data_IF_159750534635
#
_entry.id   IF_159750534635
#
_cell.length_a   1.000
_cell.length_b   1.000
_cell.length_c   1.000
_cell.angle_alpha   90.00
_cell.angle_beta   90.00
_cell.angle_gamma   90.00
#
_symmetry.space_group_name_H-M   'P 1'
#
loop_
_entity.id
_entity.type
_entity.pdbx_description
1 polymer ?
#
# COMPACT_ATOMS: atom_id res chain seq x y z
N UNK A 1 -29.85 -32.66 -14.74
CA UNK A 1 -30.22 -31.96 -13.43
C UNK A 1 -28.84 -32.38 -12.49
N UNK A 2 -27.82 -31.64 -12.73
CA UNK A 2 -26.29 -31.65 -12.14
C UNK A 2 -26.55 -30.39 -11.07
N UNK A 3 -26.51 -31.15 -9.88
CA UNK A 3 -26.14 -30.60 -8.81
C UNK A 3 -25.38 -30.17 -8.43
N UNK A 4 -24.42 -28.47 -8.70
CA UNK A 4 -23.33 -28.28 -8.48
C UNK A 4 -23.13 -28.54 -7.04
N UNK A 5 -21.85 -29.67 -6.45
CA UNK A 5 -21.85 -28.81 -5.43
C UNK A 5 -21.39 -28.23 -4.58
N UNK A 6 -21.07 -27.93 -3.16
CA UNK A 6 -20.79 -26.03 -3.15
C UNK A 6 -19.25 -26.84 -2.60
N UNK A 7 -18.50 -25.91 -3.00
CA UNK A 7 -16.88 -25.71 -2.73
C UNK A 7 -16.84 -25.63 -1.41
N UNK A 8 -16.47 -26.67 -0.38
CA UNK A 8 -16.29 -26.58 0.99
C UNK A 8 -15.35 -25.08 0.94
N UNK A 9 -14.97 -24.57 1.33
CA UNK A 9 -14.15 -23.06 1.50
C UNK A 9 -13.27 -24.06 2.61
N UNK A 10 -12.31 -24.30 2.05
CA UNK A 10 -10.77 -25.30 2.84
C UNK A 10 -9.96 -23.96 3.26
N UNK A 11 -9.86 -23.79 5.14
CA UNK A 11 -9.58 -23.06 5.42
C UNK A 11 -8.35 -23.81 5.54
N UNK A 12 -7.20 -23.10 5.48
CA UNK A 12 -5.76 -24.01 5.89
C UNK A 12 -4.97 -22.89 6.48
N UNK A 13 -4.15 -23.60 7.72
CA UNK A 13 -3.37 -22.90 8.47
C UNK A 13 -2.39 -21.65 7.65
N UNK A 14 -2.54 -20.64 7.49
CA UNK A 14 -1.81 -19.57 6.82
C UNK A 14 -0.22 -20.07 6.84
N UNK A 15 0.78 -19.54 5.94
CA UNK A 15 2.37 -19.59 6.04
C UNK A 15 2.48 -18.69 6.89
N UNK A 16 3.43 -18.75 7.56
CA UNK A 16 4.45 -16.99 8.23
C UNK A 16 4.36 -16.30 7.62
N UNK A 17 4.30 -15.33 8.08
CA UNK A 17 4.93 -14.07 7.18
C UNK A 17 6.23 -14.01 6.70
N UNK A 18 7.18 -14.39 7.25
CA UNK A 18 8.36 -14.22 6.86
C UNK A 18 8.48 -15.61 6.04
N UNK A 19 9.65 -15.93 5.14
CA UNK A 19 10.39 -16.87 4.22
C UNK A 19 11.38 -17.63 5.50
N UNK A 20 10.57 -18.25 6.06
CA UNK A 20 11.65 -18.92 7.54
C UNK A 20 12.80 -19.90 6.91
N UNK A 21 13.01 -20.17 5.90
CA UNK A 21 14.03 -21.10 5.27
C UNK A 21 14.88 -20.53 4.51
N UNK A 22 14.83 -19.03 4.75
CA UNK A 22 15.97 -18.11 3.82
C UNK A 22 16.11 -16.62 4.95
N UNK A 23 15.73 -16.87 6.18
CA UNK A 23 15.53 -15.98 7.03
C UNK A 23 17.46 -15.73 7.42
N UNK A 24 18.33 -16.64 7.19
CA UNK A 24 19.99 -16.58 7.36
C UNK A 24 20.57 -15.60 6.48
N UNK A 25 20.19 -16.04 5.04
CA UNK A 25 20.35 -15.64 3.57
C UNK A 25 20.22 -13.99 3.96
N UNK A 26 18.28 -13.98 4.29
CA UNK A 26 18.20 -12.14 4.24
C UNK A 26 18.99 -11.43 5.36
N UNK A 27 19.05 -11.90 6.82
CA UNK A 27 20.08 -11.64 7.55
C UNK A 27 21.45 -10.75 7.02
N UNK A 28 21.98 -11.85 6.01
CA UNK A 28 23.59 -11.51 5.14
C UNK A 28 23.22 -10.74 4.71
N UNK A 29 22.10 -10.31 3.40
CA UNK A 29 21.75 -9.22 2.64
C UNK A 29 21.57 -8.23 3.22
N UNK A 30 20.69 -8.48 4.75
CA UNK A 30 20.50 -7.14 5.23
C UNK A 30 22.27 -6.07 5.69
N UNK A 31 23.36 -7.43 6.50
CA UNK A 31 24.70 -6.64 6.78
C UNK A 31 25.23 -6.36 5.46
N UNK A 32 25.38 -6.71 4.55
CA UNK A 32 26.32 -6.44 3.18
C UNK A 32 25.39 -5.46 2.66
N UNK A 33 24.14 -5.14 2.73
CA UNK A 33 23.52 -3.68 2.23
C UNK A 33 24.18 -2.48 3.05
N UNK A 34 23.78 -2.80 4.70
CA UNK A 34 24.19 -1.42 5.54
C UNK A 34 25.67 -1.56 5.48
N UNK A 35 26.66 -2.25 5.19
CA UNK A 35 28.09 -2.31 5.19
C UNK A 35 28.81 -1.05 4.04
N UNK A 36 27.90 -1.82 2.77
CA UNK A 36 28.62 -1.03 1.13
C UNK A 36 28.04 0.32 0.85
N UNK A 37 26.68 0.60 2.12
CA UNK A 37 26.31 1.85 2.02
C UNK A 37 27.15 2.54 3.07
N UNK A 38 27.46 2.28 4.29
CA UNK A 38 28.36 2.97 4.95
C UNK A 38 29.85 3.05 4.32
N UNK A 39 30.42 2.47 3.27
CA UNK A 39 31.28 2.23 2.62
C UNK A 39 31.84 3.07 1.44
N UNK A 40 30.56 3.90 1.21
CA UNK A 40 30.32 4.50 0.25
C UNK A 40 30.89 5.55 0.60
N UNK A 41 31.92 6.29 0.04
CA UNK A 41 32.77 8.07 -0.06
C UNK A 41 31.81 8.73 -0.48
N UNK A 42 30.33 8.65 -1.24
CA UNK A 42 29.41 9.31 -1.91
C UNK A 42 28.87 10.24 -0.98
N UNK A 43 28.24 8.99 -0.31
CA UNK A 43 27.51 9.26 1.14
C UNK A 43 27.54 10.19 2.45
N UNK A 44 28.69 9.65 2.42
CA UNK A 44 29.40 10.42 3.97
C UNK A 44 28.77 10.14 5.07
N UNK A 45 27.34 8.42 4.68
CA UNK A 45 26.90 7.65 6.18
C UNK A 45 27.27 6.88 6.95
N UNK A 46 29.27 6.60 7.51
CA UNK A 46 29.52 6.03 8.32
C UNK A 46 28.75 5.31 9.13
N UNK A 47 27.93 6.22 9.75
CA UNK A 47 27.08 5.77 10.84
C UNK A 47 25.76 5.32 10.31
N UNK A 48 25.34 4.95 8.96
CA UNK A 48 24.13 4.57 8.30
C UNK A 48 23.63 3.25 8.98
N UNK A 49 22.07 2.81 9.82
CA UNK A 49 22.25 1.74 10.10
C UNK A 49 20.54 1.46 9.28
N UNK A 50 20.25 0.22 9.56
CA UNK A 50 18.65 -0.62 8.69
C UNK A 50 17.94 -0.01 9.71
N UNK A 51 16.53 0.32 9.57
CA UNK A 51 15.57 0.62 10.11
C UNK A 51 15.02 -0.46 10.02
N UNK A 52 13.71 -0.56 10.73
CA UNK A 52 12.11 -1.46 10.76
C UNK A 52 12.15 -1.73 9.84
N UNK A 53 12.06 -0.41 8.47
CA UNK A 53 10.78 -0.78 7.66
C UNK A 53 11.47 -1.34 6.46
N UNK A 54 12.99 -1.12 6.70
CA UNK A 54 14.40 -1.80 5.70
C UNK A 54 14.28 -2.99 5.49
N UNK A 55 14.39 -2.91 7.13
CA UNK A 55 15.00 -4.79 7.43
C UNK A 55 13.68 -5.77 7.25
N UNK A 56 12.08 -5.19 7.50
CA UNK A 56 11.30 -5.69 7.03
C UNK A 56 10.68 -6.00 5.75
N UNK A 57 11.16 -4.72 4.63
CA UNK A 57 11.34 -5.04 3.68
C UNK A 57 12.54 -6.25 2.77
N UNK A 58 13.78 -6.16 3.27
CA UNK A 58 14.77 -6.91 3.20
C UNK A 58 14.52 -8.58 3.34
N UNK A 59 13.70 -8.81 4.58
CA UNK A 59 13.09 -9.96 4.85
C UNK A 59 11.85 -10.32 4.13
N UNK A 60 11.37 -10.04 2.91
CA UNK A 60 10.58 -10.15 2.80
C UNK A 60 10.16 -9.59 0.65
N UNK A 61 11.07 -8.98 0.55
CA UNK A 61 10.90 -9.07 -0.97
C UNK A 61 11.89 -10.23 -1.63
N UNK A 62 11.36 -10.24 -2.91
CA UNK A 62 11.87 -11.45 -3.83
C UNK A 62 13.67 -12.08 -3.64
N UNK A 63 13.58 -12.79 -3.20
CA UNK A 63 15.19 -13.05 -3.35
C UNK A 63 16.00 -12.87 -4.77
N UNK A 64 15.00 -12.61 -6.04
CA UNK A 64 15.87 -12.87 -6.94
C UNK A 64 16.35 -11.60 -7.25
N UNK A 65 15.75 -10.50 -6.61
CA UNK A 65 16.30 -8.61 -6.11
C UNK A 65 17.72 -8.69 -5.63
N UNK A 66 18.35 -9.61 -5.10
CA UNK A 66 19.64 -10.32 -4.51
C UNK A 66 20.57 -10.82 -5.11
N UNK A 67 20.25 -11.61 -6.28
CA UNK A 67 21.00 -12.12 -7.86
C UNK A 67 21.59 -10.72 -8.47
N UNK A 68 22.66 -11.17 -8.98
CA UNK A 68 23.96 -10.50 -9.74
C UNK A 68 23.31 -9.38 -10.77
N UNK A 69 21.79 -9.97 -11.68
CA UNK A 69 21.40 -8.99 -12.01
C UNK A 69 19.73 -7.88 -11.32
N UNK A 70 20.01 -7.84 -10.43
CA UNK A 70 18.93 -7.96 -8.78
C UNK A 70 19.20 -6.18 -8.29
N UNK A 71 18.10 -5.43 -8.14
CA UNK A 71 18.49 -4.10 -7.74
C UNK A 71 18.97 -3.78 -6.61
N UNK A 72 19.12 -5.06 -5.95
CA UNK A 72 20.20 -5.47 -4.63
C UNK A 72 21.46 -5.83 -4.55
N UNK A 73 21.53 -5.99 -5.58
CA UNK A 73 23.26 -6.95 -6.22
C UNK A 73 24.03 -5.87 -5.60
N UNK A 74 25.18 -6.50 -5.35
CA UNK A 74 26.16 -6.49 -4.55
C UNK A 74 27.26 -5.30 -5.87
N UNK A 75 26.71 -5.60 -6.94
CA UNK A 75 27.18 -5.18 -8.23
C UNK A 75 26.73 -3.60 -8.30
N UNK A 76 25.75 -3.28 -7.88
CA UNK A 76 25.06 -2.25 -7.88
C UNK A 76 25.56 -1.01 -7.30
N UNK A 77 26.45 0.23 -7.23
CA UNK A 77 26.43 1.15 -7.20
C UNK A 77 25.65 1.80 -5.48
N UNK A 78 26.35 1.83 -4.70
CA UNK A 78 26.11 1.94 -3.36
C UNK A 78 24.79 2.97 -3.00
N UNK A 79 25.01 4.17 -4.10
CA UNK A 79 24.09 5.46 -4.38
C UNK A 79 22.75 4.73 -4.67
N UNK A 80 22.48 4.21 -5.20
CA UNK A 80 21.88 3.52 -6.03
C UNK A 80 21.31 2.59 -4.83
N UNK A 81 21.65 1.94 -4.54
CA UNK A 81 21.07 0.84 -3.12
C UNK A 81 20.74 1.35 -2.13
N UNK A 82 21.21 2.82 -1.79
CA UNK A 82 20.62 3.74 -0.89
C UNK A 82 19.23 4.34 -1.34
N UNK A 83 19.28 4.66 -2.32
CA UNK A 83 17.73 5.43 -3.41
C UNK A 83 16.91 4.38 -3.16
N UNK A 84 16.90 3.01 -3.02
CA UNK A 84 16.18 1.82 -3.35
C UNK A 84 15.33 1.90 -1.46
N UNK A 85 16.75 1.82 -1.05
CA UNK A 85 15.92 1.54 0.77
C UNK A 85 15.35 2.82 1.06
N UNK A 86 16.14 3.85 0.61
CA UNK A 86 15.31 4.99 1.18
C UNK A 86 13.99 5.69 1.01
N UNK A 87 13.58 4.89 -0.59
CA UNK A 87 12.02 4.88 -1.01
C UNK A 87 10.94 3.60 -0.33
N UNK A 88 11.41 3.24 0.22
CA UNK A 88 10.39 1.76 1.03
C UNK A 88 9.25 2.55 1.53
N UNK A 89 10.11 3.00 2.73
CA UNK A 89 8.83 4.12 3.42
C UNK A 89 7.82 5.06 2.68
N UNK A 90 8.05 6.12 1.94
CA UNK A 90 7.56 6.54 1.18
C UNK A 90 6.77 6.14 -0.31
N UNK A 91 6.86 4.64 -0.64
CA UNK A 91 5.94 3.89 -1.09
C UNK A 91 4.76 3.65 -0.53
N UNK A 92 5.51 3.08 0.63
CA UNK A 92 4.38 2.08 1.35
C UNK A 92 3.39 3.00 2.06
N UNK A 93 3.64 4.94 2.38
CA UNK A 93 2.84 5.55 2.61
C UNK A 93 1.90 6.31 1.45
N UNK A 94 2.87 6.36 0.53
CA UNK A 94 1.85 6.90 -0.31
C UNK A 94 1.04 5.84 -0.78
N UNK A 95 1.11 4.40 -0.72
CA UNK A 95 -0.09 3.57 -1.07
C UNK A 95 -1.49 3.73 -0.37
N UNK A 96 -0.71 3.96 1.08
CA UNK A 96 -1.92 3.90 2.06
C UNK A 96 -2.63 5.40 2.24
N UNK A 97 -1.82 6.11 2.33
CA UNK A 97 -2.24 7.59 1.91
C UNK A 97 -3.86 7.75 1.54
N UNK A 98 -3.23 7.28 0.21
CA UNK A 98 -4.03 7.34 -1.00
C UNK A 98 -5.23 6.28 -1.27
N UNK A 99 -5.05 5.33 -0.43
CA UNK A 99 -6.56 3.99 0.37
C UNK A 99 -7.77 5.01 1.24
N UNK A 100 -6.77 5.91 2.22
CA UNK A 100 -7.38 6.01 3.34
C UNK A 100 -8.16 7.44 2.86
N UNK A 101 -7.70 8.30 2.10
CA UNK A 101 -8.71 9.38 1.14
C UNK A 101 -9.64 8.98 0.86
N UNK A 102 -9.44 7.60 -0.28
CA UNK A 102 -11.20 7.18 -1.14
C UNK A 102 -11.65 6.21 0.46
N UNK A 103 -11.53 5.98 1.47
CA UNK A 103 -12.26 5.23 2.03
C UNK A 103 -12.90 6.57 2.76
N UNK A 104 -12.16 7.99 2.80
CA UNK A 104 -13.04 8.61 3.82
C UNK A 104 -14.16 9.71 2.53
N UNK A 105 -14.23 9.40 1.13
CA UNK A 105 -14.54 10.07 0.43
C UNK A 105 -15.94 9.40 0.32
N UNK A 106 -15.86 8.04 0.48
CA UNK A 106 -16.94 6.91 0.14
C UNK A 106 -17.65 7.12 1.75
N UNK A 107 -17.21 6.75 2.63
CA UNK A 107 -17.76 6.85 3.92
C UNK A 107 -18.61 7.84 4.32
N UNK A 108 -18.02 9.27 3.83
CA UNK A 108 -18.83 10.69 4.27
C UNK A 108 -20.18 10.80 2.96
N UNK A 109 -20.07 10.22 1.85
CA UNK A 109 -20.91 10.38 0.84
C UNK A 109 -22.19 9.12 1.25
N UNK A 110 -21.94 8.29 1.80
CA UNK A 110 -23.04 7.24 2.38
C UNK A 110 -23.94 8.11 3.60
N UNK A 111 -23.34 9.04 4.12
CA UNK A 111 -23.66 9.01 5.28
C UNK A 111 -25.37 10.59 4.90
N UNK A 112 -24.90 10.87 3.95
CA UNK A 112 -26.05 12.05 3.32
C UNK A 112 -27.04 11.46 2.46
N UNK A 113 -26.71 10.16 2.37
CA UNK A 113 -27.89 9.30 1.24
C UNK A 113 -29.08 8.44 1.91
N UNK A 114 -28.96 7.95 3.11
CA UNK A 114 -29.56 7.15 4.04
C UNK A 114 -30.55 8.23 5.01
N UNK A 115 -31.95 7.79 4.87
CA UNK A 115 -33.33 8.38 5.49
C UNK A 115 -32.76 6.70 6.84
N UNK A 116 -33.00 7.54 8.13
CA UNK A 116 -32.67 7.00 9.64
C UNK A 116 -33.66 6.08 9.62
N UNK A 117 -33.48 4.48 9.52
CA UNK A 117 -34.14 3.03 9.54
C UNK A 117 -34.20 3.20 11.50
N UNK A 118 -35.64 3.87 12.12
CA UNK A 118 -35.21 3.33 13.25
C UNK A 118 -35.94 2.56 13.25
N UNK A 119 -35.41 1.18 14.33
CA UNK A 119 -35.74 0.24 14.78
C UNK A 119 -35.77 0.34 16.56
N UNK A 120 -36.90 0.00 17.13
CA UNK A 120 -37.45 0.37 18.63
C UNK A 120 -36.61 0.24 19.39
N UNK A 121 -36.99 1.15 20.53
CA UNK A 121 -36.24 1.39 21.90
C UNK A 121 -36.38 0.48 22.90
N UNK A 122 -35.07 0.14 23.12
CA UNK A 122 -35.66 0.08 24.76
C UNK A 122 -34.63 0.67 25.81
N UNK A 123 -34.44 1.66 25.73
CA UNK A 123 -34.61 2.50 27.12
C UNK A 123 -33.12 2.62 27.91
N UNK A 124 -32.49 4.37 27.36
CA UNK A 124 -31.54 4.96 27.89
C UNK A 124 -30.95 4.62 29.78
N UNK A 125 -29.80 4.89 29.41
CA UNK A 125 -28.91 5.37 30.38
C UNK A 125 -27.76 6.27 29.53
N UNK A 126 -27.88 7.47 30.14
CA UNK A 126 -26.97 8.39 29.14
C UNK A 126 -25.83 8.65 29.35
N UNK A 127 -24.38 8.47 28.24
CA UNK A 127 -23.70 9.30 28.18
C UNK A 127 -23.21 10.31 26.81
N UNK A 128 -22.58 10.97 27.22
CA UNK A 128 -22.16 12.36 26.38
C UNK A 128 -21.46 11.40 25.11
N UNK A 129 -22.14 11.87 23.94
CA UNK A 129 -21.48 11.76 22.53
C UNK A 129 -20.64 12.58 22.37
N UNK A 130 -19.34 12.52 22.75
CA UNK A 130 -18.11 13.50 22.05
C UNK A 130 -17.70 12.59 21.28
N UNK A 131 -18.01 13.21 19.86
CA UNK A 131 -17.44 12.70 18.43
C UNK A 131 -16.45 14.00 18.55
N UNK A 132 -15.23 13.28 18.99
CA UNK A 132 -14.05 14.53 18.46
C UNK A 132 -13.53 14.13 17.33
N UNK A 133 -13.70 15.41 17.17
CA UNK A 133 -13.43 16.20 15.60
C UNK A 133 -11.56 15.48 14.96
N UNK A 134 -11.62 14.74 13.95
CA UNK A 134 -10.08 15.03 13.36
C UNK A 134 -10.25 15.96 12.31
N UNK A 135 -10.95 17.10 12.55
CA UNK A 135 -10.04 18.01 11.60
C UNK A 135 -8.90 18.87 12.31
N UNK A 136 -7.70 18.13 11.76
CA UNK A 136 -6.04 19.15 11.48
C UNK A 136 -6.48 19.77 10.29
N UNK A 137 -7.46 20.72 9.39
CA UNK A 137 -6.71 21.35 8.30
C UNK A 137 -5.88 21.92 8.56
N UNK A 138 -4.69 21.88 8.10
CA UNK A 138 -3.58 22.48 7.56
C UNK A 138 -3.67 23.06 6.07
N UNK A 139 -4.45 24.01 5.94
CA UNK A 139 -3.95 25.04 5.45
C UNK A 139 -2.82 25.35 4.96
N UNK A 140 -2.15 25.04 4.26
CA UNK A 140 -0.64 25.60 3.81
C UNK A 140 -1.11 26.93 3.16
N UNK A 141 -1.14 28.02 3.96
CA UNK A 141 -1.45 29.68 3.69
C UNK A 141 0.03 29.58 2.16
N UNK A 142 -0.37 29.82 1.26
CA UNK A 142 0.07 30.43 -0.23
C UNK A 142 1.08 31.53 0.17
N UNK A 143 2.65 31.47 0.23
CA UNK A 143 3.51 32.32 0.53
C UNK A 143 3.50 33.02 -0.72
N UNK A 144 3.08 34.52 -0.94
CA UNK A 144 3.34 35.32 -1.96
C UNK A 144 4.43 34.41 -2.77
N UNK A 145 4.46 34.46 -4.16
CA UNK A 145 5.42 34.26 -5.13
C UNK A 145 5.86 35.64 -5.48
N UNK A 146 7.43 36.42 -4.79
CA UNK A 146 8.14 37.19 -4.98
C UNK A 146 8.32 37.62 -6.67
N UNK A 147 8.24 38.09 -7.18
CA UNK A 147 8.29 38.17 -8.43
C UNK A 147 9.63 38.92 -8.80
N UNK A 148 10.63 38.15 -9.24
CA UNK A 148 11.66 37.88 -9.75
C UNK A 148 11.46 38.81 -11.31
N UNK A 149 12.18 40.07 -11.07
CA UNK A 149 12.27 40.97 -12.29
C UNK A 149 13.00 39.76 -13.21
N UNK A 150 12.31 39.89 -14.62
CA UNK A 150 13.92 39.37 -15.21
C UNK A 150 14.04 40.78 -16.59
N UNK A 151 15.63 41.21 -15.87
CA UNK A 151 15.50 42.38 -16.88
C UNK A 151 15.81 41.78 -18.51
N UNK A 152 15.07 42.01 -19.54
CA UNK A 152 15.45 42.11 -20.60
C UNK A 152 16.49 42.60 -21.48
N UNK A 153 17.51 41.89 -22.17
CA UNK A 153 18.34 42.00 -23.00
C UNK A 153 18.16 42.81 -24.09
N UNK A 154 18.28 43.89 -25.33
CA UNK A 154 17.61 44.34 -26.50
C UNK A 154 18.21 43.39 -27.61
N UNK A 155 17.19 44.22 -28.62
CA UNK A 155 16.81 43.46 -29.52
C UNK A 155 18.34 43.57 -30.58
N UNK A 156 18.86 42.81 -31.84
CA UNK A 156 18.97 42.95 -32.52
C UNK A 156 18.96 42.32 -33.66
N UNK A 157 18.23 42.99 -35.52
CA UNK A 157 17.39 42.50 -36.42
C UNK A 157 17.99 41.33 -37.09
N UNK A 158 17.58 40.63 -37.49
CA UNK A 158 18.22 39.60 -38.82
C UNK A 158 16.67 38.92 -39.41
N UNK A 159 16.71 39.21 -40.73
CA UNK A 159 15.97 38.50 -41.76
C UNK A 159 15.55 37.51 -42.19
N UNK A 160 14.20 37.00 -42.03
CA UNK A 160 13.87 35.83 -43.22
C UNK A 160 14.32 34.61 -43.31
N UNK A 161 13.07 33.65 -42.97
CA UNK A 161 12.84 33.10 -44.43
C UNK A 161 11.60 31.86 -43.98
N UNK A 162 10.12 31.93 -44.90
CA UNK A 162 8.84 31.51 -44.49
C UNK A 162 9.31 29.89 -45.18
N UNK A 163 9.03 29.36 -44.01
CA UNK A 163 8.63 27.97 -44.92
C UNK A 163 7.51 27.24 -43.90
N UNK A 164 6.35 27.05 -44.41
CA UNK A 164 4.71 26.57 -43.79
C UNK A 164 4.93 25.19 -44.11
N UNK A 165 5.36 24.52 -43.14
CA UNK A 165 4.51 23.25 -43.11
C UNK A 165 3.64 23.09 -41.64
N UNK A 166 2.28 23.57 -42.45
CA UNK A 166 0.98 22.75 -41.46
C UNK A 166 1.17 21.30 -41.34
N UNK A 167 1.58 20.97 -40.32
CA UNK A 167 1.09 19.77 -39.77
C UNK A 167 0.53 20.43 -38.28
N UNK A 168 -0.85 20.86 -38.25
CA UNK A 168 -1.32 20.92 -37.16
C UNK A 168 -1.54 19.36 -36.29
N UNK A 169 -0.30 19.10 -35.32
CA UNK A 169 -0.68 18.05 -34.64
C UNK A 169 -2.40 18.82 -33.39
N UNK A 170 -2.96 18.16 -33.89
CA UNK A 170 -4.37 18.21 -33.05
C UNK A 170 -3.95 18.29 -31.54
N UNK A 171 -3.52 19.08 -30.77
CA UNK A 171 -3.26 18.79 -29.59
C UNK A 171 -4.41 18.60 -29.04
N UNK A 172 -4.82 17.02 -28.90
CA UNK A 172 -6.11 16.06 -28.19
C UNK A 172 -5.96 17.03 -26.99
N UNK A 173 -7.27 17.68 -26.36
CA UNK A 173 -7.53 18.38 -24.98
C UNK A 173 -6.42 17.67 -23.78
N UNK A 174 -5.81 17.62 -23.29
CA UNK A 174 -4.68 16.90 -22.14
C UNK A 174 -6.27 16.69 -21.17
N UNK A 175 -6.68 15.42 -21.25
CA UNK A 175 -7.38 15.21 -20.12
C UNK A 175 -6.82 15.70 -18.37
N UNK A 176 -7.01 16.31 -17.97
CA UNK A 176 -5.88 17.00 -16.48
C UNK A 176 -6.32 16.15 -15.75
N UNK A 177 -7.69 15.11 -15.67
CA UNK A 177 -8.16 14.57 -14.39
C UNK A 177 -9.27 13.75 -15.38
N UNK A 178 -9.20 12.21 -14.82
CA UNK A 178 -9.87 11.15 -15.06
C UNK A 178 -10.91 11.10 -14.13
N UNK A 179 -12.23 10.66 -14.18
CA UNK A 179 -13.56 10.30 -13.52
C UNK A 179 -13.52 9.39 -13.60
N UNK A 180 -13.74 8.43 -12.10
CA UNK A 180 -14.27 6.94 -12.19
C UNK A 180 -15.33 6.77 -13.06
N UNK A 181 -14.93 5.45 -13.58
CA UNK A 181 -15.50 4.65 -14.80
C UNK A 181 -16.44 3.51 -13.78
N UNK A 182 -17.74 4.58 -13.83
CA UNK A 182 -18.76 3.63 -13.31
C UNK A 182 -18.97 2.27 -13.92
N UNK A 183 -19.04 1.96 -14.84
CA UNK A 183 -19.19 0.70 -15.85
C UNK A 183 -18.11 -0.38 -15.62
N UNK A 184 -16.93 0.00 -15.52
CA UNK A 184 -15.88 -0.65 -14.57
C UNK A 184 -16.29 -1.36 -13.04
N UNK A 185 -16.71 -0.16 -12.39
CA UNK A 185 -17.09 -0.62 -11.24
C UNK A 185 -18.29 -1.78 -10.95
N UNK A 186 -18.99 -1.46 -11.78
CA UNK A 186 -20.51 -2.29 -12.29
C UNK A 186 -19.85 -3.53 -12.51
N UNK A 187 -19.02 -4.15 -13.70
CA UNK A 187 -18.23 -4.93 -14.16
C UNK A 187 -17.33 -5.51 -12.82
N UNK A 188 -16.84 -4.73 -12.12
CA UNK A 188 -16.03 -5.94 -11.19
C UNK A 188 -17.25 -6.35 -9.79
N UNK A 189 -18.38 -5.67 -9.65
CA UNK A 189 -19.14 -5.86 -8.65
C UNK A 189 -19.89 -7.01 -9.45
N UNK A 190 -20.18 -6.93 -10.64
CA UNK A 190 -21.02 -8.17 -11.44
C UNK A 190 -20.35 -9.47 -11.77
N UNK A 191 -18.78 -9.24 -12.03
CA UNK A 191 -17.78 -10.76 -11.81
C UNK A 191 -17.59 -11.06 -10.08
N UNK A 192 -17.79 -9.98 -8.94
CA UNK A 192 -17.90 -10.80 -7.41
C UNK A 192 -19.06 -11.35 -7.08
N UNK A 193 -19.90 -11.09 -7.82
CA UNK A 193 -21.73 -11.69 -7.03
C UNK A 193 -22.39 -10.53 -6.42
N UNK A 194 -21.97 -9.35 -6.80
CA UNK A 194 -22.45 -8.02 -5.63
C UNK A 194 -22.39 -8.00 -4.23
N UNK A 195 -21.15 -9.19 -3.74
CA UNK A 195 -21.41 -9.42 -2.46
C UNK A 195 -19.91 -9.07 -2.38
N UNK A 196 -19.12 -8.76 -0.58
CA UNK A 196 -18.27 -8.95 -0.19
C UNK A 196 -17.37 -10.12 -0.41
N UNK A 197 -16.41 -10.17 -1.19
CA UNK A 197 -15.28 -11.23 -1.52
C UNK A 197 -14.94 -11.93 -0.89
N UNK A 198 -14.55 -11.84 0.56
CA UNK A 198 -14.20 -11.70 1.93
C UNK A 198 -14.93 -12.33 2.96
N UNK A 199 -15.86 -11.41 3.09
CA UNK A 199 -16.88 -11.97 4.20
C UNK A 199 -18.33 -12.48 3.26
N UNK A 200 -18.98 -11.88 2.52
CA UNK A 200 -20.27 -12.39 1.78
C UNK A 200 -21.19 -12.13 2.60
N UNK A 201 -21.02 -10.58 2.89
CA UNK A 201 -21.58 -9.11 2.83
C UNK A 201 -22.40 -8.78 2.19
N UNK A 202 -23.51 -8.37 2.46
CA UNK A 202 -24.53 -7.42 1.10
C UNK A 202 -23.97 -6.13 0.98
N UNK A 203 -24.54 -5.33 0.07
CA UNK A 203 -23.95 -3.88 -0.18
C UNK A 203 -22.42 -3.58 -0.16
N UNK A 204 -21.53 -4.42 -1.22
CA UNK A 204 -20.08 -3.57 -0.98
C UNK A 204 -20.22 -2.88 -2.55
N UNK A 205 -18.89 -2.04 -2.43
CA UNK A 205 -18.68 -1.27 -3.24
C UNK A 205 -17.20 -1.66 -4.20
N UNK A 206 -17.05 -1.36 -5.42
CA UNK A 206 -15.41 -1.99 -6.07
C UNK A 206 -15.06 -0.87 -5.78
N UNK A 207 -13.70 -1.53 -4.58
CA UNK A 207 -12.32 -0.50 -4.33
C UNK A 207 -11.31 -0.67 -5.70
N UNK A 208 -10.46 0.16 -5.45
CA UNK A 208 -9.17 0.22 -6.40
C UNK A 208 -7.96 -1.03 -5.87
N UNK A 209 -7.32 -1.86 -5.89
CA UNK A 209 -6.25 -2.22 -4.95
C UNK A 209 -5.03 -1.61 -5.55
N UNK A 210 -4.60 -1.01 -6.69
CA UNK A 210 -3.58 -0.11 -6.86
C UNK A 210 -4.40 1.46 -6.82
N UNK A 211 -4.43 1.99 -5.86
CA UNK A 211 -5.04 3.23 -5.51
C UNK A 211 -5.62 4.32 -7.37
N UNK A 212 -6.81 4.58 -7.23
CA UNK A 212 -7.25 5.09 -8.36
C UNK A 212 -6.52 6.55 -8.41
N UNK A 213 -6.31 7.39 -8.02
CA UNK A 213 -5.61 8.74 -7.57
C UNK A 213 -4.18 8.44 -7.87
N UNK A 214 -3.58 7.04 -7.80
CA UNK A 214 -2.20 7.09 -8.66
C UNK A 214 -2.23 7.59 -9.98
N UNK A 215 -2.62 7.47 -10.61
CA UNK A 215 -3.33 8.23 -12.30
C UNK A 215 -4.74 9.03 -13.02
N UNK A 216 -5.20 9.35 -11.95
CA UNK A 216 -6.14 10.49 -12.15
C UNK A 216 -6.09 11.66 -12.46
N UNK A 217 -4.51 12.39 -12.61
CA UNK A 217 -4.35 13.37 -12.87
C UNK A 217 -2.74 12.83 -13.06
N UNK A 218 -2.28 14.24 -14.21
CA UNK A 218 -1.11 14.31 -15.11
C UNK A 218 -0.54 14.49 -13.85
N UNK A 219 -0.60 14.91 -12.42
CA UNK A 219 0.37 15.63 -11.25
C UNK A 219 0.51 13.75 -10.31
N UNK A 220 -0.60 13.34 -10.25
CA UNK A 220 -0.79 12.46 -9.62
C UNK A 220 0.09 10.94 -10.79
N UNK A 221 0.34 10.95 -11.98
CA UNK A 221 1.31 10.21 -12.79
C UNK A 221 2.40 10.40 -12.62
N UNK A 222 3.16 11.92 -12.79
CA UNK A 222 4.50 12.24 -12.35
C UNK A 222 4.78 11.72 -11.35
N UNK A 223 4.05 11.83 -9.90
CA UNK A 223 4.34 11.53 -8.72
C UNK A 223 4.27 9.30 -9.16
N UNK A 224 3.58 9.09 -9.65
CA UNK A 224 3.45 7.51 -9.51
C UNK A 224 5.04 7.18 -10.27
N UNK A 225 5.19 7.81 -11.51
CA UNK A 225 6.32 7.75 -12.33
C UNK A 225 7.25 7.54 -11.14
N UNK A 226 7.75 9.01 -10.67
CA UNK A 226 8.74 9.06 -9.94
C UNK A 226 9.21 7.70 -8.68
N UNK A 227 7.85 7.80 -8.11
CA UNK A 227 7.84 6.37 -7.48
C UNK A 227 8.17 5.00 -8.12
N UNK A 228 8.11 4.74 -8.71
CA UNK A 228 8.28 3.59 -10.21
C UNK A 228 9.25 2.54 -9.62
N UNK A 229 10.47 3.38 -9.71
CA UNK A 229 11.60 2.85 -9.65
C UNK A 229 11.71 1.98 -8.37
N UNK A 230 10.69 2.78 -7.28
CA UNK A 230 10.90 2.35 -6.13
C UNK A 230 9.88 1.15 -5.66
N UNK A 231 8.51 1.11 -6.43
CA UNK A 231 8.09 0.02 -6.30
C UNK A 231 8.20 -1.41 -6.42
N UNK A 232 8.89 -1.20 -7.95
CA UNK A 232 9.58 -2.48 -8.26
C UNK A 232 10.25 -3.06 -7.07
N UNK A 233 10.90 -2.46 -5.80
CA UNK A 233 11.65 -3.41 -5.27
C UNK A 233 10.55 -4.08 -4.15
N UNK A 234 9.23 -3.53 -4.25
CA UNK A 234 8.65 -4.64 -3.15
C UNK A 234 7.62 -5.56 -3.78
N UNK A 235 7.81 -5.82 -5.26
CA UNK A 235 6.76 -6.66 -6.29
C UNK A 235 8.40 -7.72 -6.80
N UNK A 236 9.56 -6.92 -7.38
CA UNK A 236 10.19 -7.72 -7.94
C UNK A 236 10.55 -6.84 -9.91
N UNK A 237 11.75 -6.90 -10.23
CA UNK A 237 12.71 -6.04 -11.13
C UNK A 237 11.66 -5.56 -12.37
N UNK A 238 10.41 -6.82 -12.94
CA UNK A 238 10.03 -6.58 -14.13
C UNK A 238 8.53 -5.88 -13.71
N UNK A 239 8.46 -5.88 -12.83
CA UNK A 239 7.01 -5.08 -11.75
C UNK A 239 6.66 -3.32 -12.79
N UNK A 240 7.48 -2.61 -13.06
CA UNK A 240 7.40 -1.80 -13.35
C UNK A 240 7.28 -1.88 -15.16
N UNK A 241 8.04 -2.66 -15.69
CA UNK A 241 7.57 -2.92 -17.10
C UNK A 241 6.64 -3.21 -17.32
N UNK A 242 5.81 -4.21 -16.48
CA UNK A 242 4.09 -4.58 -16.80
C UNK A 242 3.40 -3.88 -16.18
N UNK A 243 4.03 -3.15 -15.70
CA UNK A 243 2.49 -1.53 -14.53
C UNK A 243 2.41 -0.57 -15.42
N UNK A 244 3.31 0.01 -16.53
CA UNK A 244 2.85 1.22 -17.67
C UNK A 244 1.61 2.09 -17.65
N UNK A 245 0.47 1.08 -17.28
CA UNK A 245 -0.54 1.47 -17.12
C UNK A 245 -0.75 2.51 -15.92
N UNK A 246 0.03 2.38 -15.10
CA UNK A 246 0.18 3.59 -13.24
C UNK A 246 0.63 4.35 -13.62
N UNK A 247 1.24 4.72 -14.64
CA UNK A 247 1.85 5.98 -14.72
C UNK A 247 2.19 6.43 -16.58
N UNK A 248 0.99 5.86 -17.50
CA UNK A 248 0.92 6.40 -18.52
C UNK A 248 0.69 7.61 -18.75
N UNK A 249 1.39 8.88 -18.92
CA UNK A 249 1.33 10.29 -19.26
C UNK A 249 0.19 10.75 -19.99
N UNK A 250 0.23 9.68 -21.36
CA UNK A 250 -0.63 9.95 -22.60
C UNK A 250 -1.97 9.13 -21.88
N UNK A 251 -2.20 8.73 -21.27
CA UNK A 251 -4.13 7.98 -20.68
C UNK A 251 -4.24 7.49 -18.89
N UNK A 252 -4.44 9.35 -18.75
CA UNK A 252 -4.78 9.66 -17.17
C UNK A 252 -6.04 8.15 -16.97
N UNK A 253 -6.41 7.56 -16.07
CA UNK A 253 -7.35 6.81 -15.86
C UNK A 253 -6.86 5.12 -16.24
N UNK A 254 -5.88 4.92 -17.21
CA UNK A 254 -5.45 3.65 -17.80
C UNK A 254 -5.86 2.69 -16.57
N UNK A 255 -5.38 2.70 -15.15
CA UNK A 255 -5.80 1.54 -14.23
C UNK A 255 -7.24 1.68 -13.89
N UNK A 256 -8.00 2.49 -14.12
CA UNK A 256 -9.47 2.61 -13.93
C UNK A 256 -10.23 1.34 -14.41
N UNK A 257 -9.88 0.45 -14.04
CA UNK A 257 -10.68 -0.81 -14.48
C UNK A 257 -10.85 -1.67 -13.72
N UNK A 258 -11.74 -2.84 -14.11
CA UNK A 258 -12.32 -3.62 -13.34
C UNK A 258 -11.22 -5.00 -12.98
N UNK A 259 -10.39 -5.05 -13.60
CA UNK A 259 -8.71 -5.96 -13.11
C UNK A 259 -8.22 -5.09 -12.30
N UNK A 260 -8.71 -4.09 -11.51
CA UNK A 260 -7.78 -3.20 -10.49
C UNK A 260 -8.76 -3.37 -9.43
N UNK A 261 -9.70 -3.66 -9.75
CA UNK A 261 -10.99 -3.44 -8.44
C UNK A 261 -11.05 -4.70 -7.68
N UNK A 262 -11.48 -4.91 -6.62
CA UNK A 262 -12.49 -5.88 -5.98
C UNK A 262 -13.42 -5.31 -4.53
N UNK A 263 -14.31 -6.20 -5.02
CA UNK A 263 -15.79 -5.95 -4.11
C UNK A 263 -15.46 -6.36 -2.77
N UNK A 264 -16.00 -5.41 -2.17
CA UNK A 264 -15.61 -5.27 -0.43
C UNK A 264 -16.99 -4.63 0.17
N UNK A 265 -17.07 -4.86 1.25
CA UNK A 265 -17.85 -4.31 2.21
C UNK A 265 -17.02 -2.87 2.75
N UNK A 266 -17.95 -1.86 2.96
CA UNK A 266 -17.27 -0.83 3.56
C UNK A 266 -15.98 -0.56 4.32
N UNK A 267 -16.35 -1.56 5.71
CA UNK A 267 -16.14 -2.29 6.55
C UNK A 267 -14.49 -3.16 6.62
N UNK A 268 -14.79 -3.52 5.74
CA UNK A 268 -13.66 -4.51 5.45
C UNK A 268 -12.57 -3.58 4.53
N UNK A 269 -13.01 -2.52 3.47
CA UNK A 269 -12.18 -1.76 3.39
C UNK A 269 -11.55 -0.82 4.35
N UNK A 270 -12.37 -0.82 5.49
CA UNK A 270 -11.31 0.57 6.43
C UNK A 270 -10.16 -0.03 6.97
N UNK A 271 -10.97 -1.51 7.25
CA UNK A 271 -9.18 -2.19 7.75
C UNK A 271 -8.36 -2.45 6.53
N UNK A 272 -8.43 -2.65 5.39
CA UNK A 272 -7.20 -2.49 4.44
C UNK A 272 -6.86 -1.24 4.45
N UNK A 273 -7.37 -0.28 4.45
CA UNK A 273 -6.82 1.19 4.14
C UNK A 273 -5.99 1.77 5.61
N UNK A 274 -6.70 0.88 6.70
CA UNK A 274 -5.56 0.28 8.15
C UNK A 274 -4.22 0.01 7.77
N UNK A 275 -4.35 -1.07 6.71
CA UNK A 275 -2.63 -1.72 7.03
C UNK A 275 -3.52 -3.16 7.94
N UNK A 276 -4.61 -3.25 8.42
CA UNK A 276 -4.92 -4.51 9.40
C UNK A 276 -4.82 -5.97 8.42
N UNK A 277 -5.23 -5.66 7.57
CA UNK A 277 -5.67 -6.76 6.31
C UNK A 277 -4.63 -6.65 5.04
N UNK A 278 -4.31 -8.01 4.16
CA UNK A 278 -4.22 -7.59 3.12
C UNK A 278 -4.50 -9.00 2.44
N UNK A 279 -3.87 -9.19 0.72
CA UNK A 279 -4.37 -10.29 0.47
C UNK A 279 -3.26 -10.56 -0.21
N UNK A 280 -3.11 -12.20 -0.37
CA UNK A 280 -1.86 -12.62 -0.58
C UNK A 280 -2.22 -13.57 -2.21
N UNK A 281 -1.45 -12.94 -2.60
CA UNK A 281 -2.22 -13.98 -4.34
C UNK A 281 -1.30 -15.39 -4.36
N UNK A 282 -1.67 -16.73 -3.99
CA UNK A 282 -1.44 -17.55 -3.85
C UNK A 282 -1.17 -18.69 -5.68
N UNK A 283 -1.99 -18.42 -6.39
CA UNK A 283 -1.76 -18.87 -7.82
C UNK A 283 -2.64 -18.42 -8.98
N UNK A 284 -2.40 -18.37 -10.14
CA UNK A 284 -3.62 -17.94 -11.18
C UNK A 284 -3.43 -19.36 -12.12
N UNK A 285 -4.64 -20.18 -11.84
CA UNK A 285 -5.36 -21.20 -12.66
C UNK A 285 -5.63 -21.22 -13.60
N UNK A 286 -5.00 -21.13 -14.90
CA UNK A 286 -6.04 -21.39 -16.31
C UNK A 286 -7.19 -22.02 -16.05
N UNK A 287 -7.90 -21.79 -16.88
CA UNK A 287 -9.16 -22.41 -17.29
C UNK A 287 -9.10 -23.37 -18.43
N UNK A 288 -8.73 -23.08 -19.41
CA UNK A 288 -8.59 -23.40 -20.87
C UNK A 288 -9.35 -22.72 -21.97
N UNK A 289 -10.39 -21.66 -21.47
CA UNK A 289 -11.67 -21.04 -22.36
C UNK A 289 -11.19 -19.37 -22.37
N UNK A 290 -10.10 -19.02 -21.84
CA UNK A 290 -9.65 -17.95 -21.70
C UNK A 290 -9.75 -16.95 -20.73
N UNK A 291 -10.25 -17.99 -19.55
CA UNK A 291 -10.10 -17.02 -18.40
C UNK A 291 -9.51 -17.77 -17.04
N UNK A 292 -8.90 -17.13 -15.96
CA UNK A 292 -8.87 -17.65 -15.41
C UNK A 292 -8.93 -17.42 -13.70
N UNK A 293 -8.93 -18.25 -12.45
CA UNK A 293 -8.98 -18.20 -11.43
C UNK A 293 -7.79 -17.50 -10.64
N UNK A 294 -8.04 -16.36 -10.15
CA UNK A 294 -6.85 -15.89 -9.17
C UNK A 294 -7.25 -16.30 -7.95
N UNK A 295 -6.66 -17.27 -7.40
CA UNK A 295 -6.88 -17.69 -5.86
C UNK A 295 -5.84 -16.93 -4.78
N UNK A 296 -6.67 -16.20 -3.89
CA UNK A 296 -6.37 -15.43 -2.80
C UNK A 296 -6.32 -15.51 -1.72
N UNK A 297 -5.18 -15.30 -0.59
CA UNK A 297 -5.44 -15.73 0.95
C UNK A 297 -5.92 -15.02 1.47
N UNK A 298 -6.53 -14.64 1.91
CA UNK A 298 -6.92 -13.54 3.32
C UNK A 298 -5.91 -13.06 4.28
N UNK A 299 -5.48 -11.95 4.64
CA UNK A 299 -4.53 -12.38 5.96
C UNK A 299 -4.60 -11.26 6.98
N UNK A 300 -4.84 -11.71 7.95
CA UNK A 300 -4.65 -10.12 8.98
C UNK A 300 -3.17 -10.04 9.23
N UNK A 301 -2.85 -8.69 9.46
CA UNK A 301 -2.01 -8.21 9.70
C UNK A 301 -1.23 -8.01 11.24
N UNK A 302 -0.01 -8.14 11.12
CA UNK A 302 0.59 -8.16 12.66
C UNK A 302 0.23 -6.49 13.17
N UNK A 303 -0.27 -6.05 14.89
CA UNK A 303 0.16 -4.94 15.22
C UNK A 303 1.48 -5.07 15.90
N UNK A 304 2.64 -4.95 15.66
CA UNK A 304 3.82 -5.16 16.54
C UNK A 304 4.03 -3.93 16.88
N UNK A 305 5.09 -3.51 18.15
CA UNK A 305 5.42 -2.69 18.05
C UNK A 305 6.23 -1.63 17.11
N UNK A 306 5.85 -0.39 17.49
CA UNK A 306 6.48 1.25 17.13
C UNK A 306 7.76 0.99 16.69
N UNK A 307 8.40 -0.31 16.06
CA UNK A 307 9.47 -0.14 15.30
C UNK A 307 9.78 0.42 13.99
N UNK A 308 8.87 1.63 13.23
CA UNK A 308 9.23 2.15 12.23
C UNK A 308 10.39 3.53 12.33
N UNK A 309 11.35 4.02 11.66
CA UNK A 309 12.11 4.81 12.10
C UNK A 309 13.36 4.15 12.83
N UNK A 310 12.71 3.21 13.84
CA UNK A 310 13.92 2.43 14.36
C UNK A 310 15.06 2.09 14.09
N UNK A 311 16.01 2.03 14.75
CA UNK A 311 17.62 1.37 14.09
C UNK A 311 17.18 -0.28 14.29
N UNK A 312 17.89 -0.99 14.19
CA UNK A 312 17.57 -2.62 13.94
C UNK A 312 19.22 -2.61 13.97
N UNK A 313 19.13 -3.61 15.17
CA UNK A 313 20.93 -4.05 15.69
C UNK A 313 21.07 -5.24 14.61
N UNK A 314 21.31 -5.01 13.38
CA UNK A 314 21.33 -6.19 12.72
C UNK A 314 22.34 -7.26 12.70
N UNK A 315 23.73 -6.58 13.32
CA UNK A 315 25.08 -7.14 13.76
C UNK A 315 25.26 -7.74 14.71
N UNK A 316 23.92 -7.74 15.90
CA UNK A 316 24.02 -8.27 17.16
C UNK A 316 25.28 -7.33 17.84
N UNK A 317 25.41 -5.93 17.47
CA UNK A 317 26.55 -5.26 18.36
C UNK A 317 26.08 -4.75 19.81
N UNK A 318 25.12 -4.64 20.27
CA UNK A 318 24.00 -4.29 21.48
C UNK A 318 23.62 -2.81 21.60
N UNK A 319 23.53 -2.15 20.13
CA UNK A 319 23.71 -1.07 19.66
C UNK A 319 22.36 -0.98 18.83
N UNK A 320 21.24 -0.36 19.50
CA UNK A 320 19.65 -0.34 19.12
C UNK A 320 18.92 -1.09 19.07
N UNK A 321 18.17 -1.68 18.45
CA UNK A 321 16.63 -2.66 18.91
C UNK A 321 17.58 -3.73 18.49
N UNK A 322 17.00 -5.00 19.45
CA UNK A 322 17.50 -6.48 18.96
C UNK A 322 16.61 -6.68 17.74
N UNK A 323 17.01 -7.47 16.48
CA UNK A 323 16.55 -7.86 15.74
C UNK A 323 16.14 -9.18 15.98
N UNK A 324 16.23 -10.21 16.99
CA UNK A 324 15.46 -11.58 17.76
C UNK A 324 14.29 -10.87 18.01
N UNK A 325 14.39 -9.74 19.25
CA UNK A 325 12.92 -9.31 19.73
C UNK A 325 11.71 -8.79 18.61
N UNK A 326 12.53 -8.08 17.57
CA UNK A 326 11.36 -8.12 15.99
C UNK A 326 11.14 -9.32 15.81
N UNK A 327 11.74 -10.46 15.67
CA UNK A 327 11.54 -11.81 15.49
C UNK A 327 10.51 -12.53 16.00
N UNK A 328 10.72 -12.37 17.56
CA UNK A 328 10.02 -13.23 18.49
C UNK A 328 8.43 -12.27 18.51
N UNK A 329 8.42 -11.22 18.22
CA UNK A 329 7.01 -10.76 18.19
C UNK A 329 5.99 -11.22 16.96
N UNK A 330 6.88 -11.35 15.22
CA UNK A 330 6.25 -11.81 14.32
C UNK A 330 5.76 -13.52 14.84
N UNK A 331 6.99 -14.12 15.34
CA UNK A 331 6.44 -15.55 15.84
C UNK A 331 5.34 -15.63 16.91
N UNK A 332 5.11 -14.39 18.01
CA UNK A 332 3.74 -14.31 18.71
C UNK A 332 2.95 -14.03 18.25
N UNK A 333 2.63 -13.31 17.10
CA UNK A 333 1.54 -13.40 16.14
C UNK A 333 1.18 -14.11 15.35
N UNK A 334 2.33 -15.26 14.57
CA UNK A 334 1.43 -16.32 14.33
C UNK A 334 1.34 -17.35 14.68
N UNK A 335 1.60 -17.83 15.99
CA UNK A 335 1.37 -19.05 16.74
C UNK A 335 -0.06 -19.19 17.16
N UNK A 336 -0.62 -18.31 17.40
CA UNK A 336 -2.39 -17.94 17.52
C UNK A 336 -3.04 -18.12 16.21
N UNK A 337 -2.33 -18.04 14.87
CA UNK A 337 -3.17 -18.54 13.57
C UNK A 337 -3.29 -16.96 12.87
N UNK A 338 -2.06 -16.20 13.66
CA UNK A 338 -2.10 -14.70 12.77
C UNK A 338 -3.95 -14.06 13.11
N UNK A 339 -4.28 -13.86 14.32
CA UNK A 339 -5.66 -13.23 14.73
C UNK A 339 -5.46 -11.73 14.36
N UNK A 340 -7.18 -11.43 13.90
CA UNK A 340 -7.42 -10.27 13.87
C UNK A 340 -6.78 -9.27 14.80
N UNK A 341 -6.84 -7.53 14.54
CA UNK A 341 -6.28 -6.78 15.63
C UNK A 341 -6.43 -6.30 16.62
N UNK A 342 -6.24 -5.45 17.89
CA UNK A 342 -7.04 -4.91 18.75
C UNK A 342 -7.55 -3.66 18.43
N UNK A 343 -8.68 -3.19 18.53
CA UNK A 343 -9.53 -1.88 18.33
C UNK A 343 -8.79 -1.31 19.92
N UNK A 344 -9.24 0.13 19.79
CA UNK A 344 -8.70 1.20 21.18
C UNK A 344 -9.00 0.32 22.28
N UNK A 345 -10.02 -0.30 22.94
CA UNK A 345 -10.88 -0.65 23.64
C UNK A 345 -9.73 -2.15 23.75
N UNK A 346 -8.95 -2.37 23.53
CA UNK A 346 -8.06 -3.71 23.59
C UNK A 346 -8.60 -4.88 23.22
N UNK A 347 -10.35 -4.73 22.94
CA UNK A 347 -11.12 -5.57 21.87
C UNK A 347 -10.49 -6.19 20.84
N UNK A 348 -10.31 -7.94 20.45
CA UNK A 348 -10.36 -7.84 19.28
C UNK A 348 -11.00 -7.68 18.77
N UNK A 349 -11.18 -7.10 16.90
CA UNK A 349 -11.89 -7.22 15.71
C UNK A 349 -12.82 -8.58 15.60
N UNK A 350 -14.30 -8.30 15.89
CA UNK A 350 -14.88 -9.49 15.89
C UNK A 350 -15.71 -9.18 14.33
N UNK A 351 -14.93 -10.18 13.12
CA UNK A 351 -15.39 -10.42 11.66
C UNK A 351 -15.83 -11.55 11.62
N UNK A 352 -17.08 -12.26 11.21
CA UNK A 352 -17.70 -12.54 10.61
C UNK A 352 -18.09 -13.16 9.02
N UNK A 353 -17.98 -14.05 8.30
CA UNK A 353 -18.40 -14.80 7.49
C UNK A 353 -20.13 -14.55 7.19
N UNK A 354 -20.82 -14.53 6.00
CA UNK A 354 -22.05 -14.50 6.07
C UNK A 354 -22.68 -15.65 6.46
N UNK A 355 -22.03 -17.09 6.61
CA UNK A 355 -22.54 -17.99 7.05
C UNK A 355 -22.34 -18.17 8.80
N UNK A 356 -21.90 -16.98 8.98
CA UNK A 356 -21.77 -16.59 10.49
C UNK A 356 -20.03 -17.40 11.38
N UNK A 357 -19.27 -18.05 10.49
CA UNK A 357 -18.08 -18.37 10.63
C UNK A 357 -17.17 -16.70 11.46
N UNK A 358 -16.29 -16.92 12.11
CA UNK A 358 -15.05 -16.07 12.26
C UNK A 358 -14.45 -15.81 11.23
N UNK A 359 -13.89 -14.67 10.97
CA UNK A 359 -13.15 -14.31 9.21
C UNK A 359 -11.50 -14.78 9.84
N UNK A 360 -10.79 -15.47 9.42
CA UNK A 360 -9.82 -16.45 10.28
C UNK A 360 -8.31 -15.33 8.51
N UNK A 361 -7.78 -15.34 9.36
CA UNK A 361 -6.56 -15.91 8.15
C UNK A 361 -6.71 -16.99 7.24
N UNK A 362 -5.73 -16.67 6.11
CA UNK A 362 -5.69 -18.43 5.94
C UNK A 362 -7.16 -18.65 4.97
N UNK A 363 -8.34 -17.98 4.87
CA UNK A 363 -9.19 -17.94 3.76
C UNK A 363 -8.94 -17.74 2.72
N UNK A 364 -9.58 -18.53 2.05
CA UNK A 364 -9.01 -18.82 0.52
C UNK A 364 -10.93 -17.67 -0.63
N UNK A 365 -9.82 -16.96 -1.18
CA UNK A 365 -10.69 -16.08 -1.67
C UNK A 365 -10.88 -16.68 -3.43
N UNK A 366 -11.50 -16.86 -4.36
CA UNK A 366 -11.64 -16.99 -5.59
C UNK A 366 -12.27 -15.83 -6.45
N UNK A 367 -11.48 -15.49 -7.30
CA UNK A 367 -11.87 -14.31 -8.02
C UNK A 367 -11.38 -14.83 -10.00
N UNK A 368 -12.71 -14.65 -10.50
CA UNK A 368 -12.78 -15.82 -11.87
C UNK A 368 -12.70 -14.26 -12.48
N UNK A 369 -11.74 -13.95 -14.26
CA UNK A 369 -11.72 -13.00 -14.66
C UNK A 369 -10.37 -13.71 -16.04
N UNK A 370 -10.91 -12.94 -16.88
CA UNK A 370 -10.12 -13.01 -18.25
C UNK A 370 -8.37 -13.53 -17.83
N UNK A 371 -8.11 -14.18 -19.18
CA UNK A 371 -6.61 -14.72 -18.83
C UNK A 371 -5.88 -13.48 -19.12
N UNK A 372 -5.70 -12.48 -19.98
CA UNK A 372 -4.50 -11.08 -20.06
C UNK A 372 -5.09 -10.44 -18.94
N UNK A 373 -6.31 -10.03 -17.86
CA UNK A 373 -6.63 -9.72 -17.00
C UNK A 373 -5.91 -9.71 -15.97
N UNK A 374 -5.99 -11.46 -15.72
CA UNK A 374 -5.82 -12.10 -14.33
C UNK A 374 -3.90 -11.70 -13.89
N UNK A 375 -3.23 -11.39 -15.31
CA UNK A 375 -1.62 -11.36 -14.80
C UNK A 375 -2.07 -9.61 -14.26
N UNK A 376 -2.60 -8.67 -14.82
CA UNK A 376 -2.32 -7.36 -14.07
C UNK A 376 -3.29 -7.50 -12.71
N UNK A 377 -4.70 -7.96 -12.35
CA UNK A 377 -4.78 -8.05 -11.06
C UNK A 377 -3.70 -8.78 -10.41
N UNK A 378 -3.23 -9.83 -11.13
CA UNK A 378 -1.90 -10.11 -10.04
C UNK A 378 -0.70 -9.32 -9.30
N UNK A 379 -0.33 -8.55 -10.54
CA UNK A 379 0.12 -7.63 -10.25
C UNK A 379 0.16 -6.77 -9.22
N UNK A 380 -1.21 -6.39 -9.09
CA UNK A 380 -1.65 -5.03 -8.09
C UNK A 380 -1.75 -5.58 -6.50
N UNK A 381 -2.64 -7.31 -6.52
CA UNK A 381 -2.16 -7.33 -5.46
C UNK A 381 -0.59 -7.98 -5.06
N UNK A 382 -0.19 -8.20 -5.53
CA UNK A 382 1.23 -8.15 -5.19
C UNK A 382 1.75 -7.28 -4.43
N UNK A 383 1.60 -5.94 -5.52
CA UNK A 383 1.92 -4.83 -4.95
C UNK A 383 1.46 -4.16 -3.78
N UNK A 384 0.08 -4.33 -3.85
CA UNK A 384 -0.59 -4.20 -1.91
C UNK A 384 -0.16 -5.17 -1.17
N UNK A 385 0.44 -6.51 -1.32
CA UNK A 385 0.82 -7.65 -0.36
C UNK A 385 2.54 -6.85 -0.08
N UNK A 386 2.89 -6.72 -0.49
CA UNK A 386 4.22 -5.61 -0.47
C UNK A 386 3.85 -4.87 0.18
N UNK A 387 3.57 -3.57 0.24
CA UNK A 387 3.30 -2.46 1.01
C UNK A 387 2.33 -2.55 1.94
N UNK A 388 1.49 -3.44 2.35
CA UNK A 388 1.16 -3.43 3.62
C UNK A 388 1.95 -4.32 4.56
N UNK A 389 2.65 -5.45 4.28
CA UNK A 389 3.21 -6.66 5.01
C UNK A 389 4.64 -5.46 5.41
N UNK A 390 5.15 -4.65 4.72
CA UNK A 390 6.56 -3.45 5.08
C UNK A 390 5.75 -2.64 6.07
N UNK A 391 4.57 -2.31 5.77
CA UNK A 391 3.74 -1.37 6.59
C UNK A 391 3.60 -2.42 8.27
N UNK A 392 3.00 -2.96 8.13
CA UNK A 392 2.52 -4.47 9.43
C UNK A 392 4.21 -4.51 10.52
N UNK A 393 4.77 -5.41 9.65
CA UNK A 393 6.07 -5.69 10.20
C UNK A 393 7.15 -4.44 11.28
N UNK A 394 7.42 -3.44 10.37
CA UNK A 394 7.56 -2.24 10.84
C UNK A 394 6.52 -1.75 12.00
N UNK A 395 5.65 -1.81 12.30
CA UNK A 395 4.74 -1.72 13.26
C UNK A 395 3.92 -0.14 12.62
N UNK A 396 3.76 0.19 11.53
CA UNK A 396 3.19 1.53 11.06
C UNK A 396 1.70 0.70 10.71
N UNK A 397 1.17 0.15 10.73
CA UNK A 397 -0.67 -0.53 10.78
C UNK A 397 -1.19 0.57 11.53
N UNK A 398 -2.03 0.94 11.27
CA UNK A 398 -3.16 1.91 11.55
C UNK A 398 -2.94 3.20 11.60
N UNK A 399 -1.40 3.48 11.93
CA UNK A 399 -0.61 4.83 12.16
C UNK A 399 0.26 5.30 10.69
N UNK A 400 -0.20 4.83 9.70
CA UNK A 400 0.90 4.42 8.31
C UNK A 400 0.61 6.03 7.84
N UNK A 401 0.22 7.34 8.22
CA UNK A 401 0.80 8.44 8.06
C UNK A 401 2.23 8.83 8.86
N UNK A 402 2.39 8.38 9.83
CA UNK A 402 3.62 8.42 10.50
C UNK A 402 4.68 7.64 9.78
N UNK A 403 4.43 7.19 8.47
CA UNK A 403 5.70 6.52 7.61
C UNK A 403 6.37 8.17 7.10
N UNK A 404 7.87 7.42 6.64
CA UNK A 404 8.48 8.67 6.30
C UNK A 404 8.27 9.03 4.81
N UNK A 405 8.86 10.49 4.63
CA UNK A 405 8.53 11.04 3.41
C UNK A 405 10.11 10.92 2.87
N UNK A 406 10.14 11.19 1.41
CA UNK A 406 11.60 10.90 0.97
C UNK A 406 12.83 11.31 1.14
N UNK A 407 13.27 11.66 2.06
CA UNK A 407 14.50 12.28 2.76
C UNK A 407 14.55 12.67 4.47
N UNK A 408 14.38 11.83 5.20
CA UNK A 408 13.83 12.09 6.54
C UNK A 408 15.25 11.60 7.03
N UNK A 409 16.07 12.64 7.74
CA UNK A 409 16.89 12.19 8.56
C UNK A 409 16.53 12.01 9.88
N UNK A 410 17.63 11.61 10.79
CA UNK A 410 17.16 10.80 11.99
C UNK A 410 15.96 11.66 12.89
N UNK A 411 16.82 12.99 12.78
CA UNK A 411 16.09 14.42 13.43
C UNK A 411 14.54 14.60 13.49
N UNK A 412 14.07 14.34 12.06
CA UNK A 412 12.63 13.99 11.68
C UNK A 412 12.10 12.64 11.97
N UNK A 413 12.81 11.73 12.00
CA UNK A 413 12.54 10.65 12.10
C UNK A 413 12.10 10.47 13.98
N UNK A 414 12.48 11.02 14.67
CA UNK A 414 12.79 10.94 16.22
C UNK A 414 11.12 12.23 16.53
N UNK A 415 11.62 12.77 15.79
CA UNK A 415 9.69 13.87 15.96
C UNK A 415 8.57 12.65 15.63
N UNK A 416 8.55 12.22 14.61
CA UNK A 416 7.60 11.38 13.48
C UNK A 416 7.38 10.54 14.76
N UNK A 417 8.53 9.96 15.74
CA UNK A 417 8.18 8.48 16.70
C UNK A 417 7.24 9.67 17.75
N UNK A 418 8.13 10.54 17.89
CA UNK A 418 6.88 11.18 19.62
C UNK A 418 5.92 11.32 19.34
N UNK A 419 5.34 11.58 17.59
CA UNK A 419 4.13 11.96 17.20
C UNK A 419 3.30 10.37 17.32
N UNK A 420 3.86 9.75 16.98
CA UNK A 420 3.10 8.76 17.44
C UNK A 420 2.81 8.29 18.57
N UNK A 421 4.07 8.54 19.31
CA UNK A 421 3.78 8.11 21.20
C UNK A 421 2.57 9.24 21.52
N UNK A 422 2.76 10.37 21.18
CA UNK A 422 1.68 10.98 21.73
C UNK A 422 0.37 11.00 21.52
N UNK A 423 -0.05 10.12 20.36
CA UNK A 423 -1.01 9.57 19.21
C UNK A 423 -1.32 8.53 20.47
N UNK A 424 -0.78 7.66 21.44
CA UNK A 424 -0.78 6.33 22.18
C UNK A 424 -1.61 7.12 23.56
N UNK A 425 -0.48 8.02 24.27
CA UNK A 425 -0.58 8.72 25.00
C UNK A 425 -2.08 9.67 25.52
N UNK A 426 -2.14 10.33 24.20
CA UNK A 426 -3.57 10.97 24.53
C UNK A 426 -4.67 10.19 24.08
N UNK A 427 -4.68 8.91 23.60
CA UNK A 427 -5.71 7.64 23.19
C UNK A 427 -5.85 6.88 24.53
N UNK A 428 -5.10 7.01 25.73
CA UNK A 428 -5.12 6.12 27.04
C UNK A 428 -6.05 7.23 28.24
N UNK A 429 -6.00 8.58 28.00
CA UNK A 429 -6.42 9.33 28.85
C UNK A 429 -8.31 10.33 28.53
N UNK A 430 -8.70 9.58 27.32
CA UNK A 430 -10.07 9.84 26.96
C UNK A 430 -10.70 8.82 26.69
#
# INVERSE_FOLDING_TARGET
>A
MTRSMPIRQSQHQPAHLLPLEEIDERIRHAKTIQSLIRGCCRTGLKDFRLRAEHVAAIMTIPLSLFGPNGLMSERILDFEMQKFIDAISPSCKYYLRHLRKRHRETFVSDQLGQPSVACPSTVSHGSSRMDIDETTSFEVKSEASLKLQIIEPPSSAGSESEYTDELQAVELPRIDKHTLDVAEQTKCLARDGNICVVTGAKYPNAYHIAPFTWNDTQEHIDRTFDLGPHRTFLVGKEFANRTRYLNNRDKPGESDKAWNMISLHPQVYSWWSKGYIAFKCLEVQSLGNGESNVVLEFRWMPQTKRWFGQQIDIFNTGTGHDLKEWFNEIDQFHTPGNPPPKARDGMRIRATTSDGAPLCSGKLIVIRMQTGEASRFKDMIDMQWGCILVTALSGAAGISQLLSDSNSDDKVMQWIQNQANFAEEHELDS
#
